data_IF_677296251641
#
_entry.id   IF_677296251641
#
_cell.length_a   1.000
_cell.length_b   1.000
_cell.length_c   1.000
_cell.angle_alpha   90.00
_cell.angle_beta   90.00
_cell.angle_gamma   90.00
#
_symmetry.space_group_name_H-M   'P 1'
#
loop_
_entity.id
_entity.type
_entity.pdbx_description
1 polymer ?
#
# COMPACT_ATOMS: atom_id res chain seq x y z
N UNK A 1 4.23 4.65 8.88
CA UNK A 1 4.35 3.55 9.39
C UNK A 1 2.66 2.80 9.81
N UNK A 2 2.82 1.91 9.36
CA UNK A 2 1.31 1.05 8.92
C UNK A 2 0.41 0.90 10.15
N UNK A 3 1.19 0.45 11.43
CA UNK A 3 0.32 -0.29 12.47
C UNK A 3 0.15 1.19 13.74
N UNK A 4 0.69 2.09 13.29
CA UNK A 4 0.82 3.51 13.94
C UNK A 4 2.70 3.74 14.60
N UNK A 5 2.88 4.52 14.99
CA UNK A 5 4.17 5.07 15.21
C UNK A 5 4.44 5.47 16.76
N UNK A 6 3.41 5.32 17.76
CA UNK A 6 3.52 5.54 19.01
C UNK A 6 4.22 4.12 19.78
N UNK A 7 5.26 4.81 20.70
CA UNK A 7 6.19 3.78 21.50
C UNK A 7 5.23 2.51 22.51
N UNK A 8 3.84 2.81 22.85
CA UNK A 8 3.06 1.94 22.91
C UNK A 8 2.40 0.62 21.45
N UNK A 9 2.67 1.46 20.34
CA UNK A 9 2.41 0.46 19.19
C UNK A 9 3.87 -0.43 19.10
N UNK A 10 5.03 0.44 18.96
CA UNK A 10 5.81 -0.34 18.71
C UNK A 10 6.12 -1.27 19.63
N UNK A 11 6.07 -0.90 21.26
CA UNK A 11 6.35 -2.34 22.10
C UNK A 11 5.25 -3.53 22.06
N UNK A 12 4.22 -3.16 21.66
CA UNK A 12 3.06 -4.10 21.10
C UNK A 12 3.39 -5.01 19.62
N UNK A 13 3.81 -4.37 18.53
CA UNK A 13 4.59 -5.19 17.66
C UNK A 13 5.50 -6.01 17.92
N UNK A 14 6.34 -5.17 18.87
CA UNK A 14 7.63 -6.31 18.94
C UNK A 14 7.41 -7.48 19.54
N UNK A 15 6.28 -6.88 21.14
CA UNK A 15 6.17 -8.19 21.78
C UNK A 15 5.23 -9.31 21.21
N UNK A 16 4.24 -8.78 20.09
CA UNK A 16 3.15 -9.82 19.91
C UNK A 16 3.75 -10.27 18.43
N UNK A 17 4.32 -9.53 17.70
CA UNK A 17 4.85 -9.79 16.05
C UNK A 17 3.38 -8.90 15.54
N UNK A 18 3.21 -9.29 14.09
CA UNK A 18 2.63 -8.71 13.38
C UNK A 18 2.61 -9.61 11.97
N UNK A 19 1.49 -10.39 11.35
CA UNK A 19 1.35 -11.45 10.02
C UNK A 19 0.63 -10.31 9.03
N UNK A 20 1.59 -9.67 8.29
CA UNK A 20 1.05 -8.90 7.32
C UNK A 20 1.10 -9.52 6.05
N UNK A 21 0.18 -10.16 5.33
CA UNK A 21 0.41 -11.03 4.10
C UNK A 21 -0.73 -10.05 3.09
N UNK A 22 0.05 -9.63 2.07
CA UNK A 22 -0.72 -9.47 0.84
C UNK A 22 -1.46 -10.52 0.16
N UNK A 23 -2.80 -10.90 -0.03
CA UNK A 23 -3.18 -12.06 -1.03
C UNK A 23 -3.05 -11.36 -2.67
N UNK A 24 -2.57 -12.93 -3.07
CA UNK A 24 -2.65 -12.70 -4.79
C UNK A 24 -3.91 -12.18 -5.12
N UNK A 25 -3.90 -11.21 -6.12
CA UNK A 25 -4.99 -10.49 -6.61
C UNK A 25 -5.31 -11.38 -8.37
N UNK A 26 -4.10 -11.90 -8.78
CA UNK A 26 -4.12 -12.43 -10.04
C UNK A 26 -5.61 -13.11 -10.40
N UNK A 27 -6.06 -14.01 -9.70
CA UNK A 27 -6.95 -15.05 -9.96
C UNK A 27 -8.46 -14.47 -9.72
N UNK A 28 -8.22 -13.22 -8.71
CA UNK A 28 -9.68 -12.73 -8.39
C UNK A 28 -9.73 -11.67 -9.53
N UNK A 29 -9.05 -10.68 -10.51
CA UNK A 29 -9.22 -9.80 -10.69
C UNK A 29 -8.89 -9.93 -12.27
N UNK A 30 -8.09 -10.97 -12.49
CA UNK A 30 -7.51 -11.08 -13.92
C UNK A 30 -6.31 -10.04 -14.15
N UNK A 31 -5.85 -10.08 -15.15
CA UNK A 31 -4.18 -9.78 -15.71
C UNK A 31 -4.79 -8.15 -16.41
N UNK A 32 -5.81 -8.22 -17.01
CA UNK A 32 -6.38 -6.85 -17.74
C UNK A 32 -6.91 -5.88 -16.15
N UNK A 33 -8.01 -6.28 -15.27
CA UNK A 33 -7.72 -5.45 -14.13
C UNK A 33 -6.24 -5.16 -13.35
N UNK A 34 -6.04 -6.15 -13.21
CA UNK A 34 -4.68 -5.86 -12.38
C UNK A 34 -3.77 -4.91 -13.06
N UNK A 35 -3.33 -4.44 -13.98
CA UNK A 35 -2.64 -3.45 -15.13
C UNK A 35 -3.25 -2.31 -14.41
N UNK A 36 -4.79 -2.24 -14.82
CA UNK A 36 -5.72 -0.73 -14.64
C UNK A 36 -5.04 -0.28 -13.12
N UNK A 37 -5.35 -1.22 -11.78
CA UNK A 37 -5.66 -1.20 -11.03
C UNK A 37 -4.18 -0.89 -10.17
N UNK A 38 -2.90 -0.84 -11.35
CA UNK A 38 -1.57 -0.80 -10.90
C UNK A 38 -1.45 0.34 -11.13
N UNK A 39 -1.78 1.11 -12.44
CA UNK A 39 -1.57 2.68 -12.86
C UNK A 39 -2.31 2.99 -12.44
N UNK A 40 -3.27 3.17 -11.60
CA UNK A 40 -4.25 3.68 -10.42
C UNK A 40 -3.54 4.50 -9.43
N UNK A 41 -3.02 3.18 -8.26
CA UNK A 41 -2.35 3.22 -7.37
C UNK A 41 -1.24 4.26 -7.61
N UNK A 42 -0.53 3.82 -8.79
CA UNK A 42 0.44 4.57 -9.16
C UNK A 42 0.56 6.21 -9.44
N UNK A 43 -0.68 6.48 -9.73
CA UNK A 43 -1.05 8.05 -10.32
C UNK A 43 -1.63 8.28 -9.02
N UNK A 44 -1.63 7.80 -7.75
CA UNK A 44 -2.08 8.48 -6.80
C UNK A 44 -0.78 9.09 -6.10
N UNK A 45 0.31 8.18 -5.80
CA UNK A 45 1.29 8.42 -5.95
C UNK A 45 2.45 9.69 -6.62
N UNK A 46 2.03 9.60 -7.85
CA UNK A 46 2.75 10.16 -8.89
C UNK A 46 1.61 11.33 -9.79
N UNK A 47 1.27 12.14 -8.71
CA UNK A 47 0.04 13.12 -9.00
C UNK A 47 0.90 14.29 -10.31
N UNK A 48 0.37 14.58 -11.52
CA UNK A 48 0.71 14.96 -12.53
C UNK A 48 0.55 16.52 -12.09
N UNK A 49 -0.61 16.87 -11.31
CA UNK A 49 -0.61 18.29 -11.25
C UNK A 49 0.60 18.90 -10.68
N UNK A 50 1.47 18.46 -9.25
CA UNK A 50 2.29 19.11 -8.67
C UNK A 50 3.36 18.63 -9.62
N UNK A 51 3.77 18.02 -10.27
CA UNK A 51 5.37 17.96 -11.58
C UNK A 51 4.96 19.43 -12.17
N UNK A 52 3.55 19.55 -12.80
CA UNK A 52 3.59 20.61 -14.07
C UNK A 52 3.61 22.29 -13.26
N UNK A 53 3.90 22.50 -11.88
CA UNK A 53 3.87 23.54 -11.28
C UNK A 53 5.11 23.94 -10.74
N UNK A 54 5.94 23.04 -11.28
CA UNK A 54 7.52 23.16 -10.12
C UNK A 54 8.21 23.02 -11.50
#
# INVERSE_FOLDING_TARGET
WLFGGSAATIMETIRKGRTSTMPTFKDFLGEAKVHVLAAYVWSLSNDSKVIAEK
#
